data_IF_547177863782
#
_entry.id   IF_547177863782
#
_cell.length_a   1.000
_cell.length_b   1.000
_cell.length_c   1.000
_cell.angle_alpha   90.00
_cell.angle_beta   90.00
_cell.angle_gamma   90.00
#
_symmetry.space_group_name_H-M   'P 1'
#
loop_
_entity.id
_entity.type
_entity.pdbx_description
1 polymer ?
#
# COMPACT_ATOMS: atom_id res chain seq x y z
N UNK A 1 12.04 16.33 -5.90
CA UNK A 1 10.87 16.08 -6.39
C UNK A 1 10.50 15.22 -5.37
N UNK A 2 10.27 14.84 -4.00
CA UNK A 2 10.36 14.08 -3.22
C UNK A 2 9.41 12.93 -3.27
N UNK A 3 10.12 12.16 -4.08
CA UNK A 3 9.40 10.79 -4.11
C UNK A 3 9.24 9.77 -2.72
N UNK A 4 7.59 9.52 -2.35
CA UNK A 4 7.29 9.37 -0.92
C UNK A 4 7.64 7.92 -0.52
N UNK A 5 8.87 7.88 -0.71
CA UNK A 5 9.34 6.36 -0.47
C UNK A 5 8.83 5.09 -0.95
N UNK A 6 7.73 5.05 -1.51
CA UNK A 6 6.88 4.07 -2.41
C UNK A 6 7.32 4.04 -4.09
N UNK A 7 7.42 4.89 -4.76
CA UNK A 7 7.57 5.11 -6.16
C UNK A 7 6.51 5.57 -6.77
N UNK A 8 5.38 6.33 -6.55
CA UNK A 8 3.81 6.50 -6.81
C UNK A 8 4.25 7.82 -6.56
N UNK A 9 3.88 8.38 -7.83
CA UNK A 9 3.89 9.86 -7.48
C UNK A 9 2.65 10.51 -7.14
N UNK A 10 2.93 11.54 -6.15
CA UNK A 10 1.73 12.30 -5.61
C UNK A 10 0.51 12.53 -6.20
N UNK A 11 0.51 12.60 -7.69
CA UNK A 11 -0.37 13.17 -8.30
C UNK A 11 -1.15 10.88 -8.93
N UNK A 12 -0.61 10.39 -8.65
CA UNK A 12 -0.87 9.05 -9.08
C UNK A 12 -1.84 8.86 -7.49
N UNK A 13 -1.46 9.06 -6.69
CA UNK A 13 -2.09 8.68 -5.16
C UNK A 13 -3.49 9.40 -4.99
N UNK A 14 -2.86 10.69 -5.87
CA UNK A 14 -4.35 11.72 -5.52
C UNK A 14 -5.58 11.06 -6.68
N UNK A 15 -5.10 10.31 -7.57
CA UNK A 15 -6.04 9.62 -8.46
C UNK A 15 -6.88 8.48 -7.91
N UNK A 16 -5.92 7.83 -7.33
CA UNK A 16 -6.27 6.73 -6.10
C UNK A 16 -7.17 6.98 -5.18
N UNK A 17 -6.85 7.68 -4.50
CA UNK A 17 -7.65 8.72 -3.50
C UNK A 17 -9.01 9.12 -3.82
N UNK A 18 -9.32 9.99 -5.02
CA UNK A 18 -10.11 10.10 -5.42
C UNK A 18 -11.20 9.24 -5.99
N UNK A 19 -10.43 7.82 -6.71
CA UNK A 19 -11.38 7.01 -7.22
C UNK A 19 -11.97 5.89 -5.94
N UNK A 20 -11.11 6.27 -5.23
CA UNK A 20 -11.60 5.16 -3.38
C UNK A 20 -12.76 6.33 -2.62
N UNK A 21 -12.52 7.42 -2.29
CA UNK A 21 -13.33 8.28 -2.41
C UNK A 21 -14.33 8.70 -3.18
N UNK A 22 -14.45 8.62 -3.87
CA UNK A 22 -15.50 8.93 -5.21
C UNK A 22 -16.29 10.17 -5.51
N UNK A 23 -17.10 9.95 -6.25
CA UNK A 23 -17.56 11.55 -6.35
C UNK A 23 -18.85 11.78 -5.24
N UNK A 24 -19.19 12.95 -5.27
CA UNK A 24 -20.35 13.42 -4.26
C UNK A 24 -21.36 13.14 -5.61
N UNK A 25 -22.38 12.40 -5.32
CA UNK A 25 -23.80 11.92 -5.74
C UNK A 25 -24.88 13.24 -5.83
N UNK A 26 -24.71 13.52 -6.61
CA UNK A 26 -25.96 14.93 -7.41
C UNK A 26 -27.00 14.42 -6.34
N UNK A 27 -27.28 14.98 -5.10
CA UNK A 27 -28.57 15.49 -4.67
C UNK A 27 -28.39 14.37 -3.10
N UNK A 28 -26.91 14.14 -2.98
CA UNK A 28 -27.12 13.25 -1.38
C UNK A 28 -26.74 14.75 -0.42
N UNK A 29 -27.25 14.45 0.41
CA UNK A 29 -27.57 15.19 1.70
C UNK A 29 -26.12 15.60 2.36
N UNK A 30 -25.40 16.43 3.01
CA UNK A 30 -24.07 16.57 3.37
C UNK A 30 -23.79 15.54 4.47
N UNK A 31 -24.73 15.07 5.42
CA UNK A 31 -24.16 14.43 6.70
C UNK A 31 -23.55 12.77 6.06
N UNK A 32 -24.72 12.65 4.74
CA UNK A 32 -24.22 11.60 4.60
C UNK A 32 -23.38 11.08 3.78
N UNK A 33 -22.75 12.17 3.19
CA UNK A 33 -21.54 12.58 1.93
C UNK A 33 -20.64 12.41 3.26
N UNK A 34 -20.53 12.90 4.03
CA UNK A 34 -19.46 13.04 4.73
C UNK A 34 -19.08 11.63 5.61
N UNK A 35 -20.08 10.88 5.76
CA UNK A 35 -20.30 9.65 6.75
C UNK A 35 -19.44 8.39 5.47
N UNK A 36 -20.02 8.78 4.38
CA UNK A 36 -19.62 7.69 3.31
C UNK A 36 -17.91 8.09 3.17
N UNK A 37 -17.45 9.63 3.20
CA UNK A 37 -16.04 9.91 3.05
C UNK A 37 -15.48 9.35 4.41
N UNK A 38 -15.67 9.57 5.58
CA UNK A 38 -15.52 9.25 6.88
C UNK A 38 -14.94 7.87 6.80
N UNK A 39 -15.66 6.74 6.35
CA UNK A 39 -15.72 5.38 6.17
C UNK A 39 -14.54 4.94 5.05
N UNK A 40 -14.50 6.01 3.99
CA UNK A 40 -13.53 5.12 2.82
C UNK A 40 -12.08 5.75 3.39
N UNK A 41 -11.70 6.46 4.04
CA UNK A 41 -10.83 7.06 4.86
C UNK A 41 -10.53 6.27 6.21
N UNK A 42 -11.59 5.74 6.13
CA UNK A 42 -10.79 4.75 7.22
C UNK A 42 -10.05 3.11 6.82
N UNK A 43 -10.99 2.72 5.57
CA UNK A 43 -10.48 1.78 4.79
C UNK A 43 -9.69 2.21 4.00
N UNK A 44 -9.45 3.06 3.26
CA UNK A 44 -8.05 3.37 2.96
C UNK A 44 -6.70 3.37 4.41
N UNK A 45 -6.79 4.12 5.14
CA UNK A 45 -6.10 3.79 6.37
C UNK A 45 -5.88 2.33 6.70
N UNK A 46 -6.87 1.78 6.70
CA UNK A 46 -6.57 0.31 7.04
C UNK A 46 -5.55 -0.66 6.11
N UNK A 47 -6.13 -0.26 4.90
CA UNK A 47 -5.60 -1.04 3.78
C UNK A 47 -3.69 -0.57 3.74
N UNK A 48 -3.66 0.82 3.91
CA UNK A 48 -1.86 1.32 4.54
C UNK A 48 -1.56 0.36 5.26
N UNK A 49 -2.07 0.18 6.21
CA UNK A 49 -1.37 -0.30 7.83
C UNK A 49 -1.43 -1.76 7.42
N UNK A 50 -2.38 -2.21 6.48
CA UNK A 50 -1.99 -4.05 6.54
C UNK A 50 -0.81 -4.02 5.33
N UNK A 51 -0.48 -2.91 4.44
CA UNK A 51 0.24 -3.12 3.59
C UNK A 51 1.42 -2.49 4.22
N UNK A 52 1.59 -2.13 5.02
CA UNK A 52 2.85 -1.64 6.27
C UNK A 52 3.32 -2.89 6.75
N UNK A 53 2.36 -3.62 7.00
CA UNK A 53 2.68 -4.89 8.29
C UNK A 53 3.22 -5.90 7.42
N UNK A 54 2.77 -6.16 6.04
CA UNK A 54 2.92 -7.29 5.51
C UNK A 54 4.66 -7.01 4.93
N UNK A 55 4.96 -5.36 4.43
CA UNK A 55 6.33 -5.14 4.47
C UNK A 55 7.15 -5.08 5.67
N UNK A 56 6.57 -5.19 6.73
CA UNK A 56 7.64 -5.88 7.94
C UNK A 56 8.12 -6.73 8.07
N UNK A 57 7.26 -7.79 7.43
CA UNK A 57 6.75 -9.25 8.02
C UNK A 57 7.99 -9.83 6.64
N UNK A 58 7.66 -9.00 5.28
CA UNK A 58 8.50 -9.83 4.46
C UNK A 58 10.42 -9.35 5.02
N UNK A 59 10.18 -8.21 6.03
CA UNK A 59 11.77 -7.98 6.02
C UNK A 59 12.38 -8.62 6.74
N UNK A 60 11.35 -8.84 7.98
CA UNK A 60 12.05 -9.60 9.30
C UNK A 60 12.49 -11.03 8.66
N UNK A 61 11.80 -11.66 7.84
CA UNK A 61 11.87 -13.21 7.13
C UNK A 61 13.22 -12.93 6.57
N UNK A 62 13.38 -12.29 5.14
CA UNK A 62 14.46 -11.91 4.60
C UNK A 62 15.77 -11.86 5.60
N UNK A 63 15.44 -10.40 6.67
CA UNK A 63 16.89 -10.70 7.40
C UNK A 63 17.08 -12.13 8.34
N UNK A 64 16.06 -12.97 8.57
CA UNK A 64 16.36 -14.44 9.31
C UNK A 64 16.41 -15.47 8.57
N UNK A 65 16.62 -15.50 7.23
CA UNK A 65 17.38 -16.26 6.54
C UNK A 65 16.46 -16.83 5.54
N UNK A 66 15.01 -16.46 5.55
CA UNK A 66 14.29 -17.20 5.24
C UNK A 66 14.62 -17.27 2.78
N UNK A 67 14.30 -18.46 2.49
CA UNK A 67 14.12 -18.52 1.06
C UNK A 67 12.81 -17.32 0.61
N UNK A 68 13.02 -16.98 -0.66
CA UNK A 68 12.12 -15.97 -1.38
C UNK A 68 10.48 -16.93 -1.45
N UNK A 69 10.50 -18.17 -1.71
CA UNK A 69 9.87 -19.25 -1.71
C UNK A 69 9.17 -19.70 -0.72
N UNK A 70 9.64 -19.46 0.92
CA UNK A 70 9.26 -19.74 2.00
C UNK A 70 8.15 -18.67 2.38
N UNK A 71 9.28 -17.11 2.10
CA UNK A 71 8.60 -16.02 1.85
C UNK A 71 7.10 -15.67 1.74
N UNK A 72 7.38 -16.03 0.34
CA UNK A 72 6.31 -15.75 -0.74
C UNK A 72 5.05 -16.66 -0.80
N UNK A 73 4.93 -18.04 0.52
CA UNK A 73 3.90 -19.12 0.82
C UNK A 73 3.52 -18.17 2.34
N UNK A 74 3.79 -17.78 3.11
CA UNK A 74 3.97 -17.95 4.43
C UNK A 74 2.91 -16.13 4.55
N UNK A 75 3.26 -15.36 3.22
CA UNK A 75 2.43 -13.72 2.94
C UNK A 75 1.60 -13.97 2.04
N UNK A 76 1.21 -15.56 1.69
CA UNK A 76 0.22 -15.50 0.33
C UNK A 76 0.87 -14.75 -0.83
N UNK A 77 2.35 -14.30 -0.73
CA UNK A 77 2.48 -14.16 -2.24
C UNK A 77 2.66 -14.64 -3.61
N UNK A 78 2.59 -14.02 -4.74
CA UNK A 78 3.28 -14.53 -6.01
C UNK A 78 4.77 -14.79 -5.41
N UNK A 79 5.14 -16.19 -6.20
CA UNK A 79 6.43 -16.45 -6.27
C UNK A 79 8.00 -15.63 -6.30
N UNK A 80 7.33 -14.41 -7.02
CA UNK A 80 7.90 -13.82 -7.56
C UNK A 80 8.63 -12.55 -6.80
N UNK A 81 7.29 -12.14 -6.30
CA UNK A 81 7.03 -11.10 -5.38
C UNK A 81 8.55 -10.76 -4.55
N UNK A 82 8.75 -11.62 -3.47
CA UNK A 82 9.67 -11.26 -2.20
C UNK A 82 10.97 -10.69 -2.91
N UNK A 83 11.83 -11.85 -4.02
CA UNK A 83 12.63 -11.44 -4.89
C UNK A 83 12.76 -9.57 -5.51
N UNK A 84 11.45 -9.81 -6.25
CA UNK A 84 10.86 -8.11 -6.79
C UNK A 84 11.14 -7.08 -5.67
N UNK A 85 10.25 -7.24 -4.71
CA UNK A 85 10.73 -6.43 -3.20
C UNK A 85 11.98 -6.05 -3.06
N UNK A 86 12.46 -6.97 -2.82
CA UNK A 86 14.24 -7.06 -2.23
C UNK A 86 15.22 -6.14 -3.25
N UNK A 87 15.05 -6.53 -4.68
CA UNK A 87 15.64 -5.54 -5.59
C UNK A 87 15.59 -4.45 -5.19
N UNK A 88 14.34 -4.01 -5.64
CA UNK A 88 13.40 -2.27 -5.63
C UNK A 88 14.16 -2.05 -3.92
N UNK A 89 13.99 -2.34 -3.05
CA UNK A 89 14.68 -1.81 -1.42
C UNK A 89 16.02 -1.83 -1.67
N UNK A 90 16.83 -2.38 -2.27
CA UNK A 90 18.36 -2.33 -2.78
C UNK A 90 18.47 -1.15 -3.47
N UNK A 91 18.02 -1.20 -5.03
CA UNK A 91 17.82 -0.10 -5.54
C UNK A 91 17.62 1.32 -5.38
N UNK A 92 16.38 1.74 -3.68
CA UNK A 92 16.34 2.88 -3.37
C UNK A 92 17.63 3.22 -1.97
N UNK A 93 18.10 2.03 -1.26
CA UNK A 93 19.19 2.11 -0.50
C UNK A 93 20.64 2.61 -0.79
N UNK A 94 20.52 2.99 -2.14
CA UNK A 94 21.93 3.38 -2.66
C UNK A 94 22.30 4.87 -3.43
N UNK A 95 20.92 5.56 -2.62
CA UNK A 95 20.74 7.08 -3.13
C UNK A 95 20.62 7.47 -1.97
#
# INVERSE_FOLDING_TARGET
MTVDGYGVEPSEVAVVVAELVGERDTGEQDETWFIHLSSRMALLQAAADHVARLRGDLVAEMVAGSTEREVATRLNLSPSRPGQLARQSRRRGST
#
